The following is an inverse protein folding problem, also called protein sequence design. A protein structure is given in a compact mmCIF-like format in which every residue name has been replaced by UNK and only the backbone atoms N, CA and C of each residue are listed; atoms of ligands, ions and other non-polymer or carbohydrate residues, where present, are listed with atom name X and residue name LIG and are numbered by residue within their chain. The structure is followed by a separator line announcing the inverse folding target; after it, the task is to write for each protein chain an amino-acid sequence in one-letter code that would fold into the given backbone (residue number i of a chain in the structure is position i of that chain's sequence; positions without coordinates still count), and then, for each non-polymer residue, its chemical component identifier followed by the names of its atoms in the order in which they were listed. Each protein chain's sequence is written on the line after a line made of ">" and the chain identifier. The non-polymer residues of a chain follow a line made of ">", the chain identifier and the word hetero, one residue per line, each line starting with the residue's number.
data_IF_169175365612
#
_entry.id   IF_169175365612
#
_cell.length_a   1.000
_cell.length_b   1.000
_cell.length_c   1.000
_cell.angle_alpha   90.00
_cell.angle_beta   90.00
_cell.angle_gamma   90.00
#
_symmetry.space_group_name_H-M   'P 1'
#
loop_
_entity.id
_entity.type
_entity.pdbx_description
1 polymer ?
#
# COMPACT_ATOMS: atom_id res chain seq x y z
N UNK A 1 -23.85 -3.89 -24.53
CA UNK A 1 -23.05 -4.97 -24.45
C UNK A 1 -22.07 -5.26 -23.18
N UNK A 2 -22.09 -5.78 -22.39
CA UNK A 2 -21.51 -5.66 -21.17
C UNK A 2 -20.32 -6.46 -21.48
N UNK A 3 -18.90 -5.38 -20.85
CA UNK A 3 -17.43 -5.94 -20.99
C UNK A 3 -17.15 -6.65 -20.31
N UNK A 4 -16.72 -8.02 -21.10
CA UNK A 4 -16.12 -9.08 -19.85
C UNK A 4 -14.65 -8.72 -19.52
N UNK A 5 -14.26 -8.46 -18.60
CA UNK A 5 -13.04 -8.62 -17.75
C UNK A 5 -12.27 -9.73 -17.57
N UNK A 6 -11.45 -10.24 -18.10
CA UNK A 6 -10.44 -11.44 -17.89
C UNK A 6 -10.00 -11.22 -16.55
N UNK A 7 -9.85 -12.89 -16.37
CA UNK A 7 -9.72 -13.18 -14.80
C UNK A 7 -8.38 -12.72 -14.78
N UNK A 8 -8.46 -12.27 -13.63
CA UNK A 8 -6.85 -11.73 -12.55
C UNK A 8 -6.22 -12.68 -12.50
N UNK A 9 -5.50 -13.61 -13.07
CA UNK A 9 -4.72 -14.52 -13.29
C UNK A 9 -3.32 -14.57 -13.50
N UNK A 10 -2.92 -13.49 -14.45
CA UNK A 10 -2.22 -13.45 -15.05
C UNK A 10 -0.74 -12.23 -14.06
N UNK A 11 -0.40 -12.56 -12.99
CA UNK A 11 0.82 -11.76 -12.69
C UNK A 11 2.05 -12.19 -13.38
N UNK A 12 2.38 -10.97 -13.99
CA UNK A 12 3.63 -11.06 -14.74
C UNK A 12 4.79 -11.25 -13.98
N UNK A 13 5.30 -12.56 -13.52
CA UNK A 13 6.34 -12.46 -12.82
C UNK A 13 7.39 -12.66 -13.52
N UNK A 14 7.80 -11.25 -13.53
CA UNK A 14 9.09 -10.96 -14.43
C UNK A 14 10.29 -10.73 -13.28
N UNK A 15 10.81 -12.52 -13.54
CA UNK A 15 12.15 -12.51 -13.00
C UNK A 15 12.13 -12.55 -11.38
N UNK A 16 11.50 -13.09 -10.60
CA UNK A 16 11.72 -13.05 -9.07
C UNK A 16 13.62 -13.44 -8.95
N UNK A 17 14.22 -12.16 -8.99
CA UNK A 17 15.34 -12.61 -8.69
C UNK A 17 15.81 -12.65 -6.96
N UNK A 18 15.62 -14.44 -6.87
CA UNK A 18 15.82 -14.96 -5.64
C UNK A 18 15.86 -14.11 -4.32
N UNK A 19 14.69 -13.62 -4.11
CA UNK A 19 14.53 -12.76 -2.78
C UNK A 19 13.31 -12.68 -2.33
N UNK A 20 12.89 -12.82 -0.89
CA UNK A 20 11.44 -12.68 -0.71
C UNK A 20 11.25 -11.39 -0.93
N UNK A 21 10.10 -11.15 -1.55
CA UNK A 21 9.37 -9.51 -1.55
C UNK A 21 9.36 -8.36 -1.14
N UNK A 22 9.72 -9.08 0.33
CA UNK A 22 9.62 -7.66 1.13
C UNK A 22 11.40 -7.08 0.54
N UNK A 23 11.41 -6.59 -0.53
CA UNK A 23 12.16 -5.71 -0.86
C UNK A 23 12.35 -4.74 -0.21
N UNK A 24 12.94 -4.27 1.44
CA UNK A 24 13.06 -3.49 1.99
C UNK A 24 12.45 -3.50 3.49
N UNK A 25 12.97 -3.46 4.32
CA UNK A 25 12.00 -3.61 5.64
C UNK A 25 11.15 -2.19 5.70
N UNK A 26 10.13 -2.17 6.00
CA UNK A 26 9.13 -1.19 6.15
C UNK A 26 9.49 -1.23 7.54
N UNK A 27 9.41 0.06 8.30
CA UNK A 27 9.35 0.41 9.45
C UNK A 27 8.25 -0.41 10.49
N UNK A 28 8.09 -0.53 11.66
CA UNK A 28 6.87 -0.98 12.14
C UNK A 28 5.80 0.46 12.27
N UNK A 29 4.83 0.22 12.49
CA UNK A 29 4.22 1.33 12.68
C UNK A 29 4.29 2.17 13.79
N UNK A 30 4.70 1.62 15.26
CA UNK A 30 5.47 2.38 15.79
C UNK A 30 6.71 3.53 15.57
N UNK A 31 7.43 2.94 14.89
CA UNK A 31 8.24 3.38 14.03
C UNK A 31 8.23 4.51 12.93
N UNK A 32 6.77 4.40 12.76
CA UNK A 32 6.40 5.52 11.72
C UNK A 32 6.02 4.88 10.48
N UNK A 33 6.36 3.91 10.28
CA UNK A 33 6.01 2.59 9.18
C UNK A 33 4.29 2.93 8.53
N UNK A 34 4.09 2.58 7.38
CA UNK A 34 2.53 2.92 7.05
C UNK A 34 2.34 3.14 5.67
N UNK A 35 0.83 3.24 4.92
CA UNK A 35 0.61 3.72 3.66
C UNK A 35 1.52 5.19 3.22
N UNK A 36 1.79 5.87 3.46
CA UNK A 36 2.52 6.62 3.15
C UNK A 36 4.34 6.21 2.20
N UNK A 37 5.06 4.97 2.80
CA UNK A 37 5.76 4.66 1.92
C UNK A 37 5.57 4.10 0.96
N UNK A 38 4.03 3.85 0.92
CA UNK A 38 4.15 2.91 -0.52
C UNK A 38 3.64 4.19 -1.39
N UNK A 39 2.77 5.02 -0.97
CA UNK A 39 2.41 5.92 -1.81
C UNK A 39 2.56 7.28 -1.35
N UNK A 40 3.65 8.14 -1.51
CA UNK A 40 4.38 9.22 -1.41
C UNK A 40 3.53 10.33 -0.90
N UNK A 41 3.10 10.43 -2.28
CA UNK A 41 2.01 11.46 -2.89
C UNK A 41 0.22 11.31 -2.50
N UNK A 42 0.26 10.53 -1.49
CA UNK A 42 -0.98 10.18 -1.20
C UNK A 42 -2.02 11.48 -0.25
N UNK A 43 -3.16 12.19 -0.12
CA UNK A 43 -3.71 12.82 0.44
C UNK A 43 -3.64 11.85 2.07
N UNK A 44 -3.17 13.12 2.83
CA UNK A 44 -3.00 12.60 3.85
C UNK A 44 -4.28 13.43 5.22
N UNK A 45 -5.65 12.55 4.82
CA UNK A 45 -6.63 12.65 5.92
C UNK A 45 -6.49 13.25 7.56
N UNK A 46 -5.11 12.97 8.12
CA UNK A 46 -5.12 12.89 9.35
C UNK A 46 -4.72 14.00 9.81
N UNK A 47 -4.65 15.04 8.36
CA UNK A 47 -4.86 16.66 8.95
C UNK A 47 -5.75 17.81 9.23
N UNK A 48 -7.13 16.78 8.77
CA UNK A 48 -8.52 17.24 9.03
C UNK A 48 -9.59 16.43 10.53
N UNK A 49 -8.21 15.31 10.53
CA UNK A 49 -9.35 14.42 11.84
C UNK A 49 -9.76 15.39 13.04
N UNK A 50 -10.67 15.47 13.35
CA UNK A 50 -10.86 15.68 15.26
C UNK A 50 -9.70 15.07 15.93
N UNK A 51 -9.62 15.83 17.02
CA UNK A 51 -8.93 15.23 18.15
C UNK A 51 -9.40 13.89 18.48
N UNK A 52 -8.63 13.22 19.02
CA UNK A 52 -9.41 11.75 19.13
C UNK A 52 -9.97 12.19 20.61
N UNK A 53 -11.01 12.01 21.00
CA UNK A 53 -11.90 11.42 22.46
C UNK A 53 -12.68 12.65 22.27
N UNK A 54 -12.62 13.85 21.37
CA UNK A 54 -13.46 15.04 20.89
C UNK A 54 -14.68 14.01 20.00
N UNK A 55 -15.52 13.00 20.54
CA UNK A 55 -16.90 13.12 20.16
C UNK A 55 -17.74 13.87 20.75
#
# INVERSE_FOLDING_TARGET
>A
MPEQHPPITETTTGAASNGCPVVGHMKYPVEGGGNQDWWPNRLNLKVTAPKPGRR
#
